data_IF_233225548775
#
_entry.id   IF_233225548775
#
_cell.length_a   1.000
_cell.length_b   1.000
_cell.length_c   1.000
_cell.angle_alpha   90.00
_cell.angle_beta   90.00
_cell.angle_gamma   90.00
#
_symmetry.space_group_name_H-M   'P 1'
#
loop_
_entity.id
_entity.type
_entity.pdbx_description
1 polymer ?
#
# COMPACT_ATOMS: atom_id res chain seq x y z
N UNK A 1 -0.18 33.54 24.81
CA UNK A 1 -1.11 32.34 25.45
C UNK A 1 -2.12 32.11 24.19
N UNK A 2 -2.78 32.75 23.84
CA UNK A 2 -4.16 32.41 23.36
C UNK A 2 -4.01 31.91 21.74
N UNK A 3 -3.19 32.86 20.73
CA UNK A 3 -2.50 32.44 19.62
C UNK A 3 -2.10 31.29 19.60
N UNK A 4 -1.57 30.54 20.61
CA UNK A 4 -0.59 29.53 20.51
C UNK A 4 -1.52 28.01 21.23
N UNK A 5 -2.67 28.61 21.85
CA UNK A 5 -3.59 27.09 22.15
C UNK A 5 -4.22 26.98 20.81
N UNK A 6 -4.71 28.41 20.06
CA UNK A 6 -5.52 28.20 18.77
C UNK A 6 -4.35 27.26 17.87
N UNK A 7 -3.45 27.81 17.50
CA UNK A 7 -2.49 26.99 16.46
C UNK A 7 -2.15 25.52 16.71
N UNK A 8 -2.67 25.13 18.08
CA UNK A 8 -2.40 23.48 18.32
C UNK A 8 -4.05 23.29 18.12
N UNK A 9 -4.88 23.58 18.48
CA UNK A 9 -5.86 23.22 18.10
C UNK A 9 -6.07 22.94 16.68
N UNK A 10 -6.08 23.79 15.75
CA UNK A 10 -6.11 23.48 14.37
C UNK A 10 -5.12 22.40 13.87
N UNK A 11 -3.53 22.47 14.63
CA UNK A 11 -2.65 21.82 14.13
C UNK A 11 -3.39 19.84 14.11
N UNK A 12 -4.00 19.66 15.46
CA UNK A 12 -4.45 18.39 16.24
C UNK A 12 -5.66 18.44 15.23
N UNK A 13 -6.60 19.11 14.70
CA UNK A 13 -7.59 18.74 13.70
C UNK A 13 -7.34 18.69 12.31
N UNK A 14 -6.08 19.52 11.91
CA UNK A 14 -5.69 18.87 10.42
C UNK A 14 -4.95 17.83 10.61
N UNK A 15 -4.22 17.13 11.86
CA UNK A 15 -3.91 15.65 11.59
C UNK A 15 -4.69 15.10 11.78
N UNK A 16 -5.65 14.83 12.46
CA UNK A 16 -6.92 13.98 11.99
C UNK A 16 -7.80 14.21 10.50
N UNK A 17 -7.50 15.05 10.34
CA UNK A 17 -8.46 15.43 8.84
C UNK A 17 -6.98 15.05 7.95
N UNK A 18 -6.11 14.62 7.83
CA UNK A 18 -5.23 14.52 7.35
C UNK A 18 -5.65 12.44 7.39
N UNK A 19 -5.73 12.37 8.49
CA UNK A 19 -5.45 10.88 9.05
C UNK A 19 -6.58 10.13 8.03
N UNK A 20 -7.80 10.60 8.38
CA UNK A 20 -9.48 10.52 7.83
C UNK A 20 -9.46 9.96 6.42
N UNK A 21 -8.29 10.97 5.49
CA UNK A 21 -8.47 11.24 4.07
C UNK A 21 -7.72 10.15 3.76
N UNK A 22 -6.20 10.31 4.36
CA UNK A 22 -5.74 8.97 3.69
C UNK A 22 -5.62 7.76 4.21
N UNK A 23 -6.52 7.54 5.25
CA UNK A 23 -7.35 6.31 5.53
C UNK A 23 -8.44 5.72 4.21
N UNK A 24 -9.27 6.99 4.03
CA UNK A 24 -10.39 7.05 3.19
C UNK A 24 -9.87 7.12 1.45
N UNK A 25 -8.41 7.67 0.92
CA UNK A 25 -7.88 7.41 0.58
C UNK A 25 -7.28 5.85 0.01
N UNK A 26 -6.66 5.18 0.81
CA UNK A 26 -6.05 3.63 1.22
C UNK A 26 -6.74 2.89 1.74
N UNK A 27 -8.09 3.05 2.33
CA UNK A 27 -9.18 2.02 2.17
C UNK A 27 -9.75 1.79 1.11
N UNK A 28 -10.01 2.95 0.20
CA UNK A 28 -10.72 3.22 -0.50
C UNK A 28 -9.94 2.49 -1.37
N UNK A 29 -8.81 2.97 -2.20
CA UNK A 29 -8.28 2.19 -3.50
C UNK A 29 -8.05 1.25 -2.89
N UNK A 30 -6.96 0.50 -2.10
CA UNK A 30 -6.93 -0.91 -1.35
C UNK A 30 -8.51 -1.73 -1.28
N UNK A 31 -9.78 -1.38 -1.56
CA UNK A 31 -10.82 -1.80 -1.40
C UNK A 31 -11.45 -1.66 -2.65
N UNK A 32 -10.90 -0.67 -3.84
CA UNK A 32 -11.18 0.05 -4.28
C UNK A 32 -11.37 -0.81 -5.66
N UNK A 33 -12.97 -0.82 -6.29
CA UNK A 33 -13.60 -1.65 -7.60
C UNK A 33 -12.22 -1.09 -8.97
N UNK A 34 -11.66 -0.02 -8.82
CA UNK A 34 -10.81 0.37 -9.62
C UNK A 34 -9.43 -0.35 -9.41
N UNK A 35 -8.94 -0.46 -7.80
CA UNK A 35 -7.59 -1.53 -8.41
C UNK A 35 -8.19 -3.31 -8.66
N UNK A 36 -9.15 -3.37 -8.13
CA UNK A 36 -9.99 -5.08 -8.91
C UNK A 36 -9.44 -4.78 -10.07
N UNK A 37 -10.43 -3.97 -10.85
CA UNK A 37 -10.64 -4.08 -12.35
C UNK A 37 -9.02 -3.27 -12.77
N UNK A 38 -7.80 -2.96 -12.46
CA UNK A 38 -7.12 -2.73 -12.93
C UNK A 38 -6.25 -3.87 -12.69
N UNK A 39 -6.55 -5.03 -11.47
CA UNK A 39 -5.65 -6.47 -11.34
C UNK A 39 -6.75 -6.67 -12.81
N UNK A 40 -8.07 -7.05 -12.53
CA UNK A 40 -8.92 -7.56 -13.68
C UNK A 40 -8.08 -7.56 -15.23
N UNK A 41 -8.17 -6.08 -15.99
CA UNK A 41 -8.14 -5.91 -16.82
C UNK A 41 -6.68 -5.65 -17.20
N UNK A 42 -5.62 -5.68 -16.84
CA UNK A 42 -3.77 -5.82 -16.74
C UNK A 42 -3.43 -7.40 -16.44
N UNK A 43 -4.11 -8.06 -16.11
CA UNK A 43 -3.80 -9.97 -15.23
C UNK A 43 -2.47 -9.71 -15.02
N UNK A 44 -2.10 -8.86 -14.05
CA UNK A 44 -1.05 -9.02 -12.91
C UNK A 44 -1.81 -9.60 -11.95
N UNK A 45 -1.54 -11.42 -12.20
CA UNK A 45 -1.44 -12.19 -11.25
C UNK A 45 -0.31 -11.88 -10.24
N UNK A 46 -0.59 -11.54 -9.01
CA UNK A 46 0.54 -11.62 -8.01
C UNK A 46 1.09 -12.83 -8.14
N UNK A 47 1.75 -13.12 -8.88
CA UNK A 47 2.76 -14.41 -8.69
C UNK A 47 3.27 -14.22 -7.55
N UNK A 48 2.99 -15.22 -6.47
CA UNK A 48 3.91 -15.57 -5.64
C UNK A 48 5.67 -15.35 -6.08
N UNK A 49 6.04 -14.07 -5.95
CA UNK A 49 7.59 -14.16 -5.57
C UNK A 49 8.68 -15.52 -4.98
N UNK A 50 8.49 -16.05 -5.96
CA UNK A 50 9.53 -17.24 -5.20
C UNK A 50 11.00 -16.36 -5.96
N UNK A 51 11.55 -16.20 -4.69
CA UNK A 51 12.87 -15.26 -5.13
C UNK A 51 13.90 -16.64 -5.82
N UNK A 52 14.63 -15.89 -6.78
CA UNK A 52 15.55 -17.29 -7.48
C UNK A 52 16.56 -18.11 -7.09
N UNK A 53 16.77 -17.21 -5.70
CA UNK A 53 18.18 -17.50 -4.59
C UNK A 53 17.36 -18.93 -4.12
N UNK A 54 16.30 -19.37 -3.98
CA UNK A 54 15.54 -20.85 -3.44
C UNK A 54 15.76 -22.22 -3.94
N UNK A 55 15.89 -21.90 -5.31
CA UNK A 55 16.46 -22.80 -6.28
C UNK A 55 17.57 -23.38 -5.67
N UNK A 56 17.86 -24.67 -5.49
CA UNK A 56 19.03 -25.58 -4.93
C UNK A 56 19.83 -25.74 -5.83
N UNK A 57 21.26 -25.87 -5.58
CA UNK A 57 22.49 -25.59 -6.63
C UNK A 57 22.58 -26.83 -7.23
N UNK A 58 22.76 -27.14 -8.50
CA UNK A 58 22.77 -28.24 -9.91
C UNK A 58 22.75 -29.22 -9.61
N UNK A 59 21.67 -29.89 -10.45
CA UNK A 59 22.55 -31.81 -10.64
C UNK A 59 22.86 -31.34 -12.09
N UNK A 60 23.98 -31.90 -12.43
CA UNK A 60 24.81 -31.94 -13.96
C UNK A 60 24.20 -32.87 -14.41
N UNK A 61 23.47 -32.90 -15.92
CA UNK A 61 23.14 -33.66 -16.32
C UNK A 61 24.26 -33.86 -17.14
N UNK A 62 24.66 -35.48 -16.65
CA UNK A 62 25.90 -36.13 -17.12
C UNK A 62 25.26 -37.28 -18.27
N UNK A 63 25.81 -37.40 -19.94
CA UNK A 63 25.72 -38.00 -20.79
C UNK A 63 24.70 -38.26 -21.68
#
# INVERSE_FOLDING_TARGET
MELFGMLIFYGIGLLFLYLVIEAAIRNGINNSLIGKYLEKKHGLKKDEYHSPLDSPPNQEVKS
#
